data_IF_403958080080
#
_entry.id   IF_403958080080
#
_cell.length_a   1.000
_cell.length_b   1.000
_cell.length_c   1.000
_cell.angle_alpha   90.00
_cell.angle_beta   90.00
_cell.angle_gamma   90.00
#
_symmetry.space_group_name_H-M   'P 1'
#
loop_
_entity.id
_entity.type
_entity.pdbx_description
1 polymer ?
#
# COMPACT_ATOMS: atom_id res chain seq x y z
N UNK A 1 15.92 -0.57 -13.28
CA UNK A 1 16.63 -0.53 -11.76
C UNK A 1 16.93 -2.27 -11.91
N UNK A 2 17.97 -2.65 -11.27
CA UNK A 2 18.63 -3.87 -11.19
C UNK A 2 17.20 -4.47 -10.35
N UNK A 3 17.41 -4.17 -9.00
CA UNK A 3 16.21 -4.10 -8.19
C UNK A 3 14.60 -4.48 -8.83
N UNK A 4 14.22 -3.75 -9.46
CA UNK A 4 13.21 -4.12 -10.15
C UNK A 4 12.61 -5.57 -11.07
N UNK A 5 14.31 -5.56 -11.97
CA UNK A 5 14.36 -6.63 -12.90
C UNK A 5 14.41 -7.94 -11.46
N UNK A 6 14.97 -8.13 -10.60
CA UNK A 6 15.46 -8.89 -10.09
C UNK A 6 14.38 -9.47 -9.43
N UNK A 7 13.00 -8.74 -9.13
CA UNK A 7 11.81 -9.00 -8.22
C UNK A 7 10.99 -9.30 -9.70
N UNK A 8 10.81 -8.68 -10.78
CA UNK A 8 9.62 -8.77 -11.45
C UNK A 8 10.42 -9.20 -13.22
N UNK A 9 11.47 -9.90 -13.24
CA UNK A 9 11.64 -10.27 -14.58
C UNK A 9 12.57 -9.50 -15.19
N UNK A 10 13.32 -10.00 -16.27
CA UNK A 10 14.01 -9.24 -16.69
C UNK A 10 13.11 -8.20 -17.89
N UNK A 11 13.77 -6.97 -17.49
CA UNK A 11 13.80 -5.94 -18.71
C UNK A 11 12.10 -5.49 -18.38
N UNK A 12 11.90 -5.83 -16.99
CA UNK A 12 10.35 -5.13 -16.47
C UNK A 12 10.37 -3.53 -16.13
N UNK A 13 11.43 -3.53 -15.91
CA UNK A 13 11.90 -1.98 -15.53
C UNK A 13 11.82 -0.93 -16.56
N UNK A 14 12.39 -1.62 -17.61
CA UNK A 14 12.35 -0.36 -18.87
C UNK A 14 10.69 -0.46 -19.57
N UNK A 15 10.21 -1.77 -19.28
CA UNK A 15 8.17 -1.54 -19.74
C UNK A 15 7.75 -0.45 -19.08
N UNK A 16 7.93 -0.74 -17.86
CA UNK A 16 7.28 0.51 -17.11
C UNK A 16 7.99 1.56 -17.28
N UNK A 17 8.76 1.71 -17.61
CA UNK A 17 9.34 3.30 -17.52
C UNK A 17 8.59 4.14 -19.00
N UNK A 18 8.67 2.69 -19.69
CA UNK A 18 8.46 3.40 -21.30
C UNK A 18 6.69 3.90 -21.15
N UNK A 19 6.04 2.92 -20.23
CA UNK A 19 4.79 2.98 -19.87
C UNK A 19 4.26 4.51 -19.53
N UNK A 20 5.08 4.38 -18.22
CA UNK A 20 5.18 6.14 -17.85
C UNK A 20 5.59 7.02 -18.49
N UNK A 21 5.91 7.02 -19.42
CA UNK A 21 6.66 7.66 -20.57
C UNK A 21 5.25 8.13 -21.52
N UNK A 22 4.63 7.15 -22.14
CA UNK A 22 3.76 7.13 -23.11
C UNK A 22 2.57 7.92 -22.06
N UNK A 23 2.19 7.35 -20.53
CA UNK A 23 0.90 7.98 -20.31
C UNK A 23 1.34 9.39 -19.89
N UNK A 24 2.67 9.70 -19.16
CA UNK A 24 2.41 11.22 -19.17
C UNK A 24 2.59 12.25 -20.53
N UNK A 25 2.86 11.58 -21.44
CA UNK A 25 2.76 12.26 -22.39
C UNK A 25 1.25 13.06 -23.04
N UNK A 26 0.56 11.76 -23.00
CA UNK A 26 -0.87 12.34 -23.12
C UNK A 26 -1.93 12.83 -21.73
N UNK A 27 -1.20 13.56 -20.81
CA UNK A 27 -1.45 14.02 -19.68
C UNK A 27 -2.31 13.08 -18.69
N UNK A 28 -1.85 11.58 -18.77
CA UNK A 28 -2.86 10.89 -18.20
C UNK A 28 -2.19 11.06 -16.43
N UNK A 29 -2.52 11.11 -15.50
CA UNK A 29 -1.90 11.63 -13.76
C UNK A 29 -1.78 10.19 -13.68
N UNK A 30 -0.49 9.76 -13.45
CA UNK A 30 0.56 8.53 -13.08
C UNK A 30 1.09 8.85 -11.75
N UNK A 31 1.34 7.58 -10.81
CA UNK A 31 2.18 7.41 -9.84
C UNK A 31 3.26 6.34 -9.96
N UNK A 32 4.10 6.42 -8.84
CA UNK A 32 5.45 5.44 -8.94
C UNK A 32 5.07 4.56 -8.08
N UNK A 33 5.08 3.10 -8.21
CA UNK A 33 4.56 2.60 -7.43
C UNK A 33 5.84 1.37 -6.96
N UNK A 34 6.37 0.98 -5.72
CA UNK A 34 6.89 0.14 -5.69
C UNK A 34 6.41 -1.04 -3.99
N UNK A 35 7.00 -2.21 -4.29
CA UNK A 35 6.59 -3.09 -3.43
C UNK A 35 7.80 -3.14 -2.59
N UNK A 36 8.10 -3.10 -1.50
CA UNK A 36 9.28 -3.51 -1.06
C UNK A 36 10.09 -4.81 -0.91
N UNK A 37 10.78 -5.15 -0.66
CA UNK A 37 11.66 -6.49 -0.89
C UNK A 37 13.23 -6.05 -1.19
N UNK A 38 13.98 -6.91 -0.57
CA UNK A 38 15.37 -7.05 0.04
C UNK A 38 16.40 -6.16 -1.05
N UNK A 39 15.64 -6.44 -2.69
CA UNK A 39 16.42 -5.81 -3.59
C UNK A 39 16.55 -4.10 -3.59
N UNK A 40 14.92 -3.41 -3.32
CA UNK A 40 14.96 -1.68 -3.21
C UNK A 40 15.09 -1.53 -1.84
N UNK A 41 14.76 -1.91 -0.94
CA UNK A 41 14.95 -1.42 0.55
C UNK A 41 16.60 -1.09 0.98
N UNK A 42 16.82 0.29 -0.37
CA UNK A 42 18.18 0.81 -0.04
C UNK A 42 18.22 2.20 -0.66
N UNK A 43 19.27 3.24 0.09
CA UNK A 43 18.94 4.37 -0.06
C UNK A 43 19.33 4.46 -1.97
N UNK A 44 20.06 4.08 -2.60
CA UNK A 44 20.16 4.17 -4.30
C UNK A 44 19.13 3.55 -4.79
N UNK A 45 18.16 3.03 -4.56
CA UNK A 45 16.80 2.37 -5.30
C UNK A 45 15.47 3.85 -4.95
N UNK A 46 15.48 4.10 -3.22
CA UNK A 46 14.46 4.73 -3.49
C UNK A 46 15.06 6.51 -4.36
N UNK A 47 16.15 6.50 -3.93
CA UNK A 47 16.97 8.04 -4.96
C UNK A 47 16.40 7.90 -5.97
N UNK A 48 16.96 6.88 -7.02
CA UNK A 48 16.44 6.50 -8.32
C UNK A 48 14.55 6.93 -8.62
N UNK A 49 13.82 5.93 -7.52
CA UNK A 49 12.43 6.17 -7.64
C UNK A 49 12.01 7.96 -7.47
N UNK A 50 12.81 9.09 -6.40
CA UNK A 50 12.62 10.16 -6.85
C UNK A 50 12.99 10.82 -7.84
N UNK A 51 14.34 10.51 -7.90
CA UNK A 51 14.67 11.56 -9.42
C UNK A 51 13.66 10.92 -10.40
N UNK A 52 12.95 10.27 -10.42
CA UNK A 52 12.41 9.43 -11.52
C UNK A 52 10.79 10.60 -11.65
N UNK A 53 10.03 10.21 -10.28
CA UNK A 53 9.21 11.03 -10.06
C UNK A 53 9.37 12.62 -10.28
N UNK A 54 10.57 13.20 -9.65
CA UNK A 54 10.75 14.31 -10.01
C UNK A 54 10.61 14.62 -11.96
N UNK A 55 11.66 14.00 -12.35
CA UNK A 55 11.16 13.82 -14.40
C UNK A 55 10.24 13.86 -14.43
N UNK A 56 9.36 13.18 -14.50
CA UNK A 56 8.02 12.93 -14.89
C UNK A 56 6.85 13.89 -14.17
N UNK A 57 7.57 14.75 -12.74
CA UNK A 57 6.49 15.55 -12.52
C UNK A 57 5.05 14.71 -11.55
N UNK A 58 5.70 13.55 -11.15
CA UNK A 58 4.77 12.55 -10.49
C UNK A 58 5.21 12.38 -8.90
N UNK A 59 4.30 11.15 -8.53
CA UNK A 59 5.04 11.28 -6.91
C UNK A 59 4.99 9.25 -7.26
N UNK A 60 6.00 9.07 -5.99
CA UNK A 60 6.36 7.69 -5.91
C UNK A 60 5.90 7.56 -4.45
N UNK A 61 5.73 6.20 -4.32
CA UNK A 61 5.68 5.73 -2.41
C UNK A 61 5.94 3.88 -2.56
N UNK A 62 5.69 3.35 -1.38
CA UNK A 62 5.33 2.03 -1.20
C UNK A 62 4.66 1.36 -0.62
N UNK A 63 4.69 0.10 -1.01
CA UNK A 63 3.77 -0.85 -0.10
C UNK A 63 4.82 -2.19 0.44
N UNK A 64 3.81 -2.74 1.45
CA UNK A 64 4.11 -4.05 1.70
C UNK A 64 3.87 -5.11 0.64
N UNK A 65 4.43 -6.37 0.40
CA UNK A 65 4.08 -7.23 -0.05
C UNK A 65 2.88 -8.20 0.89
N UNK A 66 1.93 -8.51 -0.38
CA UNK A 66 1.08 -9.16 -0.08
C UNK A 66 1.21 -10.70 0.15
N UNK A 67 1.46 -11.29 0.62
CA UNK A 67 2.02 -12.90 1.18
C UNK A 67 0.69 -13.66 1.50
N UNK A 68 0.91 -14.75 0.30
CA UNK A 68 0.18 -15.77 1.03
C UNK A 68 0.32 -16.19 2.14
N UNK A 69 0.05 -15.29 2.88
CA UNK A 69 0.02 -16.52 4.37
C UNK A 69 -1.14 -17.81 4.88
N UNK A 70 -0.96 -18.43 4.55
CA UNK A 70 -2.43 -19.38 4.33
C UNK A 70 -1.77 -21.00 4.25
N UNK A 71 -1.38 -21.03 3.04
CA UNK A 71 -0.93 -22.37 2.55
C UNK A 71 0.47 -23.29 2.34
N UNK A 72 0.95 -22.60 3.79
CA UNK A 72 2.34 -23.21 4.02
C UNK A 72 3.63 -23.53 2.86
N UNK A 73 3.29 -22.22 1.98
CA UNK A 73 4.55 -22.09 1.09
C UNK A 73 5.86 -20.60 2.10
N UNK A 74 7.15 -21.49 1.62
CA UNK A 74 7.90 -20.49 2.47
C UNK A 74 8.03 -19.21 1.82
N UNK A 75 7.74 -18.41 2.64
CA UNK A 75 8.65 -16.96 2.71
C UNK A 75 8.94 -16.98 1.38
N UNK A 76 8.95 -16.50 0.26
CA UNK A 76 9.84 -16.08 -0.54
C UNK A 76 11.52 -15.24 -0.02
N UNK A 77 12.13 -15.36 -0.90
CA UNK A 77 13.84 -14.78 -0.44
C UNK A 77 12.84 -12.89 -1.00
N UNK A 78 12.43 -13.21 -1.26
CA UNK A 78 11.93 -11.42 -1.76
C UNK A 78 11.22 -10.70 -0.48
N UNK A 79 11.19 -10.79 0.86
CA UNK A 79 10.63 -10.55 2.07
C UNK A 79 11.38 -9.93 2.65
N UNK A 80 11.60 -8.49 2.55
CA UNK A 80 12.42 -7.73 3.78
C UNK A 80 11.64 -8.05 5.26
N UNK A 81 12.81 -8.48 6.03
CA UNK A 81 12.57 -8.28 7.62
C UNK A 81 12.29 -7.24 8.48
N UNK A 82 11.75 -6.82 9.90
CA UNK A 82 11.57 -5.95 10.04
C UNK A 82 12.77 -4.58 10.66
N UNK A 83 14.03 -5.46 11.10
CA UNK A 83 14.88 -4.97 10.96
C UNK A 83 15.75 -3.49 9.85
N UNK A 84 15.11 -4.54 8.81
CA UNK A 84 15.37 -3.83 7.44
C UNK A 84 14.88 -2.79 6.81
N UNK A 85 13.39 -2.71 7.20
CA UNK A 85 12.34 -1.71 6.85
C UNK A 85 12.43 -1.03 7.78
N UNK A 86 12.58 -0.78 8.83
CA UNK A 86 12.02 0.18 9.86
C UNK A 86 13.42 1.27 9.73
N UNK A 87 14.42 1.24 9.15
CA UNK A 87 15.29 2.16 9.09
C UNK A 87 15.06 2.68 7.64
N UNK A 88 14.58 1.99 6.51
CA UNK A 88 14.26 2.52 5.89
C UNK A 88 13.48 2.95 5.60
N UNK A 89 12.24 2.76 6.09
CA UNK A 89 11.06 3.63 6.68
C UNK A 89 11.10 4.93 6.54
N UNK A 90 11.72 5.17 8.16
CA UNK A 90 12.40 6.30 8.84
C UNK A 90 12.92 7.22 7.67
N UNK A 91 14.03 6.55 6.65
CA UNK A 91 14.75 7.19 5.43
C UNK A 91 13.39 7.99 4.54
N UNK A 92 12.50 7.11 4.53
CA UNK A 92 11.57 7.69 3.31
C UNK A 92 10.90 8.69 3.92
N UNK A 93 10.45 8.74 5.33
CA UNK A 93 9.81 9.78 6.12
C UNK A 93 10.90 10.99 5.56
N UNK A 94 12.17 11.44 5.87
CA UNK A 94 13.21 12.15 5.89
C UNK A 94 13.01 12.88 4.70
N UNK A 95 12.72 11.72 3.36
CA UNK A 95 12.77 12.74 1.68
C UNK A 95 11.43 13.02 1.94
N UNK A 96 10.03 12.57 2.43
CA UNK A 96 9.02 13.25 2.63
C UNK A 96 8.97 15.08 3.53
N UNK A 97 10.46 15.06 4.32
CA UNK A 97 9.74 16.05 5.26
C UNK A 97 10.97 17.13 4.39
N UNK A 98 11.50 16.72 3.30
CA UNK A 98 12.08 17.61 2.65
C UNK A 98 11.70 17.91 1.41
N UNK A 99 10.54 17.68 1.03
CA UNK A 99 9.87 17.92 0.35
C UNK A 99 9.55 16.89 -0.69
N UNK A 100 10.11 16.06 -1.35
CA UNK A 100 10.58 14.82 -2.18
C UNK A 100 9.03 14.36 -2.41
N UNK A 101 8.76 14.21 -3.44
CA UNK A 101 7.34 13.86 -4.31
C UNK A 101 7.19 11.96 -3.86
N UNK A 102 7.19 11.80 -1.99
CA UNK A 102 6.63 10.78 -1.93
C UNK A 102 5.44 11.05 -1.36
N UNK A 103 4.21 10.05 -1.91
CA UNK A 103 3.02 10.01 -1.65
C UNK A 103 2.19 9.49 0.05
N UNK A 104 3.20 8.34 0.11
CA UNK A 104 2.57 7.87 1.51
C UNK A 104 2.53 9.05 2.66
N UNK A 105 1.36 9.16 3.69
CA UNK A 105 1.92 10.18 4.89
C UNK A 105 2.51 10.31 5.42
N UNK A 106 3.24 11.00 6.55
CA UNK A 106 3.43 10.45 7.38
C UNK A 106 3.23 10.56 8.78
N UNK A 107 1.90 10.43 8.79
CA UNK A 107 1.02 9.19 9.76
C UNK A 107 1.41 7.88 9.30
N UNK A 108 1.17 7.40 8.32
CA UNK A 108 1.12 6.01 7.55
C UNK A 108 2.88 5.33 8.00
N UNK A 109 3.95 6.59 7.93
CA UNK A 109 5.63 6.14 7.84
C UNK A 109 5.44 6.09 9.11
N UNK A 110 5.00 6.93 9.73
CA UNK A 110 5.25 6.96 11.49
C UNK A 110 4.49 5.54 12.04
N UNK A 111 2.89 5.26 11.60
CA UNK A 111 2.35 3.67 12.02
C UNK A 111 3.43 2.76 11.57
N UNK A 112 3.88 2.71 10.12
CA UNK A 112 4.69 1.23 9.59
C UNK A 112 6.17 1.28 10.28
N UNK A 113 6.39 2.57 10.80
CA UNK A 113 7.84 2.18 11.26
C UNK A 113 8.37 2.51 12.95
N UNK A 114 6.90 2.16 13.59
CA UNK A 114 6.87 1.61 14.54
C UNK A 114 6.78 0.33 15.40
N UNK A 115 6.68 0.34 16.62
CA UNK A 115 6.71 -1.10 17.24
C UNK A 115 5.18 -1.06 17.61
N UNK A 116 4.38 -1.87 17.94
CA UNK A 116 4.72 -3.37 16.85
C UNK A 116 4.13 -3.39 15.22
N UNK A 117 3.55 -2.38 14.33
CA UNK A 117 2.72 -2.62 13.17
C UNK A 117 3.66 -3.42 12.29
N UNK A 118 5.02 -3.95 12.73
CA UNK A 118 5.50 -5.15 11.11
C UNK A 118 5.60 -6.33 12.04
N UNK A 119 5.23 -6.66 13.12
CA UNK A 119 4.58 -8.27 13.82
C UNK A 119 3.30 -8.36 13.69
N UNK A 120 1.91 -7.40 13.50
CA UNK A 120 0.82 -7.48 13.79
C UNK A 120 0.57 -8.25 12.20
N UNK A 121 0.83 -9.22 11.84
CA UNK A 121 0.77 -10.26 10.50
C UNK A 121 -0.25 -10.92 10.88
N UNK A 122 0.04 -11.30 12.41
CA UNK A 122 -0.76 -12.62 12.98
C UNK A 122 -2.14 -12.19 13.41
N UNK A 123 -3.35 -12.47 12.62
CA UNK A 123 -4.84 -13.14 12.24
C UNK A 123 -5.43 -12.04 13.15
N UNK A 124 -6.78 -12.21 12.92
CA UNK A 124 -7.94 -11.53 13.71
C UNK A 124 -7.81 -11.96 15.05
N UNK A 125 -7.47 -10.94 15.81
CA UNK A 125 -7.31 -10.64 17.24
C UNK A 125 -6.18 -10.77 18.25
N UNK A 126 -5.22 -10.61 17.83
CA UNK A 126 -4.12 -10.48 18.64
C UNK A 126 -3.09 -8.87 18.40
N UNK A 127 -3.91 -8.08 18.62
CA UNK A 127 -3.10 -6.62 19.06
C UNK A 127 -3.20 -6.44 20.34
N UNK A 128 -1.99 -6.01 20.82
CA UNK A 128 -2.19 -5.51 22.15
C UNK A 128 -2.73 -4.12 22.48
N UNK A 129 -3.77 -4.42 23.02
CA UNK A 129 -4.35 -3.05 23.77
C UNK A 129 -3.54 -2.05 24.03
N UNK A 130 -2.18 -2.18 24.30
CA UNK A 130 -1.10 -1.09 24.79
C UNK A 130 -0.36 -0.25 23.59
N UNK A 131 -0.89 -0.60 22.65
CA UNK A 131 -0.10 0.53 21.57
C UNK A 131 -0.89 1.85 21.89
N UNK A 132 0.73 2.26 21.76
CA UNK A 132 0.34 4.11 22.13
C UNK A 132 -0.09 4.59 20.54
N UNK A 133 -0.45 3.92 19.68
CA UNK A 133 -0.64 4.19 18.51
C UNK A 133 -2.38 4.24 18.46
N UNK A 134 -3.20 5.37 18.46
CA UNK A 134 -4.53 5.43 18.34
C UNK A 134 -5.00 4.65 17.40
N UNK A 135 -5.61 3.24 17.16
CA UNK A 135 -5.67 2.45 15.83
C UNK A 135 -6.58 3.44 15.29
N UNK A 136 -6.18 3.12 13.82
CA UNK A 136 -6.98 3.53 12.86
C UNK A 136 -8.29 2.28 12.36
N UNK A 137 -9.98 2.49 12.02
CA UNK A 137 -10.82 1.63 12.46
C UNK A 137 -10.68 1.11 11.20
N UNK A 138 -10.37 -0.59 10.75
CA UNK A 138 -10.52 -1.04 9.87
C UNK A 138 -11.90 -1.25 9.35
N UNK A 139 -12.08 -0.55 7.74
CA UNK A 139 -13.20 0.21 7.15
C UNK A 139 -13.37 -1.22 6.22
N UNK A 140 -12.82 -2.21 5.93
CA UNK A 140 -12.67 -3.49 4.94
C UNK A 140 -14.00 -4.24 5.28
N UNK A 141 -15.17 -4.10 4.41
CA UNK A 141 -16.10 -4.85 4.47
C UNK A 141 -17.41 -3.94 5.10
N UNK A 142 -17.40 -2.70 5.02
CA UNK A 142 -17.72 -2.13 5.60
C UNK A 142 -18.20 -0.30 4.75
N UNK A 143 -16.91 -0.06 4.55
CA UNK A 143 -16.76 1.81 3.44
C UNK A 143 -16.09 0.95 2.02
N UNK A 144 -15.43 -0.35 1.60
CA UNK A 144 -14.69 -0.56 0.60
C UNK A 144 -14.72 -2.23 0.79
N UNK A 145 -14.46 -2.48 -0.31
CA UNK A 145 -14.63 -4.33 -0.77
C UNK A 145 -13.94 -4.13 -1.88
N UNK A 146 -13.09 -5.62 -2.22
CA UNK A 146 -12.98 -6.04 -3.05
C UNK A 146 -13.82 -6.71 -4.24
N UNK A 147 -13.49 -7.30 -5.34
CA UNK A 147 -13.97 -7.66 -6.46
C UNK A 147 -13.23 -8.39 -6.79
N UNK A 148 -13.42 -9.44 -7.11
CA UNK A 148 -12.05 -10.68 -8.27
C UNK A 148 -12.61 -10.49 -9.82
N UNK A 149 -12.25 -11.18 -10.67
CA UNK A 149 -12.23 -11.54 -11.97
C UNK A 149 -13.57 -12.49 -12.20
N UNK A 150 -13.69 -13.10 -10.84
CA UNK A 150 -14.99 -13.81 -11.12
C UNK A 150 -16.05 -13.37 -10.65
N UNK A 151 -15.90 -12.19 -10.29
CA UNK A 151 -17.41 -11.46 -9.70
C UNK A 151 -17.29 -11.83 -8.16
N UNK A 152 -16.45 -12.44 -7.27
CA UNK A 152 -16.80 -12.36 -5.89
C UNK A 152 -16.60 -11.32 -4.99
N UNK A 153 -17.20 -10.72 -4.31
CA UNK A 153 -17.20 -9.83 -3.44
C UNK A 153 -16.37 -10.31 -1.97
N UNK A 154 -14.97 -9.51 -1.48
CA UNK A 154 -14.78 -9.55 -0.38
C UNK A 154 -14.10 -8.77 0.18
N UNK A 155 -13.93 -8.42 1.86
CA UNK A 155 -13.57 -6.92 2.35
C UNK A 155 -12.04 -6.67 2.11
N UNK A 156 -11.58 -8.23 2.59
CA UNK A 156 -9.59 -7.89 2.49
C UNK A 156 -9.17 -9.24 1.42
N UNK A 157 -8.25 -8.75 1.22
CA UNK A 157 -7.41 -10.11 0.28
C UNK A 157 -6.94 -11.13 1.51
N UNK A 158 -6.36 -10.20 2.79
CA UNK A 158 -6.12 -11.40 3.93
C UNK A 158 -7.24 -11.77 4.75
N UNK A 159 -8.37 -11.76 4.37
CA UNK A 159 -9.60 -12.64 4.63
C UNK A 159 -10.04 -13.45 4.27
N UNK A 160 -9.70 -13.61 2.68
CA UNK A 160 -9.71 -14.13 1.66
C UNK A 160 -10.70 -13.95 0.24
N UNK A 161 -10.35 -14.40 -0.88
CA UNK A 161 -11.03 -14.23 -1.44
C UNK A 161 -11.77 -14.57 -2.10
N UNK A 162 -12.78 -15.59 -1.41
CA UNK A 162 -13.29 -16.65 -2.42
C UNK A 162 -14.72 -16.64 -0.74
N UNK A 163 -14.83 -16.01 0.48
CA UNK A 163 -15.41 -15.93 1.56
C UNK A 163 -17.03 -15.09 0.80
N UNK A 164 -17.25 -13.90 -0.28
CA UNK A 164 -18.33 -13.65 0.18
C UNK A 164 -19.01 -13.79 -1.50
N UNK A 165 -20.46 -13.42 -1.73
CA UNK A 165 -21.32 -13.25 -2.80
C UNK A 165 -20.63 -13.18 -4.02
N UNK A 166 -21.22 -13.61 -5.56
CA UNK A 166 -20.98 -13.51 -6.42
C UNK A 166 -21.97 -12.03 -6.90
N UNK A 167 -21.41 -11.15 -7.53
CA UNK A 167 -21.90 -10.38 -7.72
C UNK A 167 -22.88 -10.69 -9.35
N UNK A 168 -22.52 -11.36 -9.96
CA UNK A 168 -23.39 -12.10 -11.16
C UNK A 168 -24.62 -12.84 -11.06
N UNK A 169 -24.71 -13.01 -9.52
CA UNK A 169 -25.50 -14.08 -9.08
C UNK A 169 -26.69 -13.05 -8.35
N UNK A 170 -26.48 -12.12 -7.24
CA UNK A 170 -27.20 -11.55 -6.33
C UNK A 170 -27.32 -9.86 -6.57
N UNK A 171 -26.28 -9.53 -7.71
CA UNK A 171 -26.08 -8.24 -7.58
C UNK A 171 -24.79 -7.14 -6.57
N UNK A 172 -24.53 -5.92 -7.05
CA UNK A 172 -23.49 -5.87 -6.21
C UNK A 172 -23.80 -5.29 -4.87
N UNK A 173 -24.87 -4.66 -4.65
CA UNK A 173 -26.13 -4.39 -3.02
C UNK A 173 -25.38 -5.74 -1.87
N UNK A 174 -26.27 -6.24 -2.53
CA UNK A 174 -26.60 -7.75 -1.89
C UNK A 174 -25.26 -8.68 -1.22
N UNK A 175 -24.29 -8.56 -2.54
CA UNK A 175 -23.18 -8.94 -2.38
C UNK A 175 -22.08 -7.92 -1.25
N UNK A 176 -22.49 -6.82 -1.16
CA UNK A 176 -21.67 -6.01 -0.35
C UNK A 176 -21.92 -6.38 0.93
N UNK A 177 -23.61 -6.18 1.55
CA UNK A 177 -24.36 -5.98 2.70
C UNK A 177 -24.07 -7.48 3.33
N UNK A 178 -23.49 -8.45 2.40
CA UNK A 178 -23.26 -9.84 3.26
C UNK A 178 -21.79 -9.76 3.67
N UNK A 179 -20.98 -8.81 4.01
CA UNK A 179 -19.65 -8.73 4.09
C UNK A 179 -19.81 -8.93 5.41
N UNK A 180 -18.50 -9.35 6.17
CA UNK A 180 -18.84 -9.40 7.53
C UNK A 180 -17.36 -8.26 7.71
N UNK A 181 -17.97 -6.89 9.15
CA UNK A 181 -17.06 -6.34 9.24
C UNK A 181 -16.06 -6.48 9.72
N UNK A 182 -14.87 -6.20 9.20
CA UNK A 182 -13.62 -6.52 9.69
C UNK A 182 -12.79 -6.03 10.87
N UNK A 183 -12.82 -6.74 11.82
CA UNK A 183 -12.44 -6.74 12.83
C UNK A 183 -10.91 -6.45 13.48
N UNK A 184 -10.22 -6.06 12.32
CA UNK A 184 -8.73 -5.38 12.68
C UNK A 184 -8.30 -4.76 13.21
N UNK A 185 -7.36 -4.54 14.47
CA UNK A 185 -7.12 -3.22 15.05
C UNK A 185 -5.81 -2.54 14.15
N UNK A 186 -5.29 -3.20 13.12
CA UNK A 186 -4.14 -2.26 12.92
C UNK A 186 -3.50 -3.40 11.26
N UNK A 187 -3.25 -2.48 10.58
CA UNK A 187 -2.84 -3.26 9.37
C UNK A 187 -1.50 -3.05 8.95
N UNK A 188 -0.44 -4.09 8.69
CA UNK A 188 0.96 -4.25 8.50
C UNK A 188 1.01 -3.98 6.85
N UNK A 189 0.10 -3.30 6.08
CA UNK A 189 -0.18 -2.91 4.59
C UNK A 189 -0.47 -1.25 4.81
N UNK A 190 0.46 -0.68 4.47
CA UNK A 190 0.53 0.62 4.57
C UNK A 190 -0.58 1.65 3.49
N UNK A 191 -0.66 0.95 2.48
CA UNK A 191 -1.69 1.45 1.75
C UNK A 191 -3.52 1.51 2.29
N UNK A 192 -4.03 -0.02 3.14
CA UNK A 192 -5.08 0.04 3.95
C UNK A 192 -5.09 1.12 5.38
N UNK A 193 -3.91 1.62 5.86
CA UNK A 193 -3.76 2.79 7.15
C UNK A 193 -4.01 3.91 5.83
N UNK A 194 -3.43 4.24 4.85
CA UNK A 194 -3.86 5.82 4.42
C UNK A 194 -5.23 5.18 4.09
N UNK A 195 -5.72 4.44 3.23
CA UNK A 195 -7.52 4.29 3.15
C UNK A 195 -8.33 5.03 4.34
N UNK A 196 -8.13 3.98 5.12
CA UNK A 196 -8.76 4.52 6.56
C UNK A 196 -8.36 5.51 6.99
N UNK A 197 -7.69 6.45 7.32
CA UNK A 197 -7.40 7.84 7.66
C UNK A 197 -8.36 8.51 6.76
N UNK A 198 -8.55 8.57 5.61
CA UNK A 198 -8.79 9.04 4.52
C UNK A 198 -10.74 8.81 5.08
N UNK A 199 -11.12 7.57 5.37
CA UNK A 199 -12.50 6.80 5.72
C UNK A 199 -13.22 7.59 6.70
N UNK A 200 -11.69 7.87 7.72
CA UNK A 200 -11.92 8.35 9.22
C UNK A 200 -12.00 9.91 9.24
N UNK A 201 -12.08 10.72 8.06
CA UNK A 201 -11.88 12.03 7.46
C UNK A 201 -10.37 12.80 8.98
N UNK A 202 -9.73 12.14 8.92
CA UNK A 202 -8.86 12.75 9.59
C UNK A 202 -7.97 13.52 9.36
N UNK A 203 -7.17 14.82 9.24
CA UNK A 203 -7.02 15.97 8.67
C UNK A 203 -5.71 15.34 8.27
N UNK A 204 -4.98 14.38 8.61
CA UNK A 204 -3.78 14.40 7.84
C UNK A 204 -3.94 13.48 6.45
N UNK A 205 -5.06 12.83 6.34
CA UNK A 205 -5.54 12.09 4.93
C UNK A 205 -6.52 12.38 4.23
N UNK A 206 -7.05 13.73 4.71
CA UNK A 206 -7.82 14.34 4.28
C UNK A 206 -6.83 15.58 3.04
N UNK A 207 -5.65 16.33 3.90
CA UNK A 207 -5.06 17.38 3.27
C UNK A 207 -4.42 16.29 2.81
N UNK A 208 -3.52 15.14 2.24
CA UNK A 208 -2.87 14.58 1.24
C UNK A 208 -3.68 14.43 0.33
N UNK A 209 -5.22 13.83 0.53
CA UNK A 209 -6.35 13.80 -0.61
C UNK A 209 -6.36 15.19 -1.34
N UNK A 210 -6.60 16.40 -0.68
CA UNK A 210 -6.69 17.55 -1.58
C UNK A 210 -5.62 17.71 -2.29
N UNK A 211 -4.18 17.83 -1.63
CA UNK A 211 -2.49 17.98 -1.65
C UNK A 211 -2.72 17.37 -3.55
N UNK A 212 -3.03 15.62 -3.40
CA UNK A 212 -2.90 15.05 -4.32
C UNK A 212 -3.83 15.95 -5.72
N UNK A 213 -5.36 16.03 -5.34
CA UNK A 213 -6.31 16.81 -6.22
C UNK A 213 -5.86 17.83 -7.09
N UNK A 214 -5.19 18.65 -6.19
CA UNK A 214 -4.58 20.40 -6.62
C UNK A 214 -3.29 20.23 -8.03
N UNK A 215 -2.45 18.57 -7.40
CA UNK A 215 -1.34 18.66 -8.16
C UNK A 215 -2.16 17.94 -9.52
N UNK A 216 -2.88 18.34 -10.25
CA UNK A 216 -3.12 18.00 -11.99
C UNK A 216 -1.74 18.07 -12.49
N UNK A 217 -1.61 17.34 -13.48
CA UNK A 217 -0.55 17.24 -14.30
C UNK A 217 -0.36 18.75 -15.15
N UNK A 218 0.65 19.40 -15.52
CA UNK A 218 0.65 20.87 -16.44
C UNK A 218 1.78 20.20 -17.39
#
# INVERSE_FOLDING_TARGET
MESNDAARGNGSFTRALKGLEVATKHGINTRIHAVFSRYNVNARDLRCLASLAARFKTSFGFSNPITANGDGHEQSDHVVNANELKPFLKLVKRYKLKNMPVYNSIAALNFASSDPPMEISKRQGTMHRDSVFNHTICHAGDRFCYVDSEGFVYPCIECGVKAGLNIKEVGFKKAFDYLPAVKCHGCNHIQYFEANDILDLRLDGLLLGIKTLLRRPS
#
